data_IF_133873129461
#
_entry.id   IF_133873129461
#
_cell.length_a   1.000
_cell.length_b   1.000
_cell.length_c   1.000
_cell.angle_alpha   90.00
_cell.angle_beta   90.00
_cell.angle_gamma   90.00
#
_symmetry.space_group_name_H-M   'P 1'
#
loop_
_entity.id
_entity.type
_entity.pdbx_description
1 polymer ?
#
# COMPACT_ATOMS: atom_id res chain seq x y z
N UNK A 1 76.81 55.10 -17.15
CA UNK A 1 76.17 54.18 -16.91
C UNK A 1 75.00 54.47 -15.73
N UNK A 2 74.13 54.81 -16.48
CA UNK A 2 72.81 55.10 -15.37
C UNK A 2 71.83 54.05 -15.39
N UNK A 3 71.89 53.43 -14.09
CA UNK A 3 71.76 52.32 -13.98
C UNK A 3 69.82 52.47 -13.01
N UNK A 4 68.64 52.41 -14.29
CA UNK A 4 66.82 52.76 -13.83
C UNK A 4 66.78 51.75 -13.43
N UNK A 5 66.41 51.96 -11.61
CA UNK A 5 65.54 50.77 -10.64
C UNK A 5 64.16 50.89 -11.13
N UNK A 6 63.82 49.84 -11.82
CA UNK A 6 62.60 49.73 -11.79
C UNK A 6 61.47 49.07 -10.17
N UNK A 7 61.11 50.02 -9.30
CA UNK A 7 60.42 49.82 -8.57
C UNK A 7 59.27 49.39 -8.47
N UNK A 8 59.08 48.42 -8.86
CA UNK A 8 57.29 47.24 -9.33
C UNK A 8 56.54 46.98 -7.85
N UNK A 9 55.58 48.65 -7.39
CA UNK A 9 54.44 48.74 -6.86
C UNK A 9 53.43 47.38 -6.80
N UNK A 10 53.52 46.50 -5.72
CA UNK A 10 52.33 45.87 -5.93
C UNK A 10 50.92 46.53 -5.04
N UNK A 11 50.37 46.67 -5.80
CA UNK A 11 48.87 47.22 -5.49
C UNK A 11 48.04 46.06 -4.93
N UNK A 12 48.11 45.91 -3.79
CA UNK A 12 47.11 44.90 -3.01
C UNK A 12 45.54 45.26 -3.05
N UNK A 13 44.68 44.91 -4.36
CA UNK A 13 43.63 45.19 -3.98
C UNK A 13 42.77 44.66 -2.91
N UNK A 14 42.02 45.54 -2.11
CA UNK A 14 41.38 45.27 -1.22
C UNK A 14 39.86 44.12 -1.48
N UNK A 15 40.35 42.70 -1.45
CA UNK A 15 39.49 41.87 -1.72
C UNK A 15 37.66 42.64 -1.07
N UNK A 16 36.87 43.36 -1.70
CA UNK A 16 35.96 43.67 -1.19
C UNK A 16 34.97 42.00 -1.11
N UNK A 17 34.78 42.39 0.61
CA UNK A 17 33.59 41.49 1.21
C UNK A 17 32.19 41.88 0.88
N UNK A 18 31.86 41.04 -0.19
CA UNK A 18 30.35 41.82 -0.26
C UNK A 18 29.57 42.15 0.97
N UNK A 19 29.26 43.20 0.95
CA UNK A 19 28.24 43.83 2.51
C UNK A 19 26.85 43.63 1.92
N UNK A 20 26.40 43.23 3.22
CA UNK A 20 24.82 43.14 3.10
C UNK A 20 23.99 44.58 2.61
N UNK A 21 23.36 44.17 1.33
CA UNK A 21 22.88 45.68 0.85
C UNK A 21 21.27 45.97 1.59
N UNK A 22 20.95 46.83 2.53
CA UNK A 22 19.86 46.90 3.33
C UNK A 22 19.41 48.02 2.27
N UNK A 23 17.99 47.61 1.90
CA UNK A 23 17.08 48.31 1.00
C UNK A 23 16.21 48.91 1.95
N UNK A 24 16.09 50.24 2.17
CA UNK A 24 15.28 50.58 2.84
C UNK A 24 13.90 51.81 1.60
N UNK A 25 13.01 51.01 1.94
CA UNK A 25 11.70 51.42 1.01
C UNK A 25 11.37 49.85 0.07
N UNK A 26 10.40 50.72 -1.14
CA UNK A 26 9.97 49.76 -1.91
C UNK A 26 10.90 49.00 -2.72
N UNK A 27 11.62 47.90 -3.69
CA UNK A 27 12.63 47.99 -4.37
C UNK A 27 11.90 47.59 -5.96
N UNK A 28 11.95 47.84 -6.95
CA UNK A 28 11.80 47.49 -8.26
C UNK A 28 12.85 46.98 -8.95
N UNK A 29 12.57 45.95 -9.38
CA UNK A 29 13.84 45.44 -10.80
C UNK A 29 13.22 45.93 -11.96
N UNK A 30 12.07 46.65 -12.14
CA UNK A 30 11.77 47.36 -13.79
C UNK A 30 11.75 46.35 -14.42
N UNK A 31 11.58 45.19 -15.08
CA UNK A 31 11.37 43.79 -15.58
C UNK A 31 12.72 43.43 -15.44
N UNK A 32 13.80 43.40 -14.58
CA UNK A 32 15.14 42.49 -14.53
C UNK A 32 14.91 41.56 -13.58
N UNK A 33 15.58 40.79 -13.93
CA UNK A 33 15.41 39.32 -12.65
C UNK A 33 16.82 39.61 -11.76
N UNK A 34 16.02 39.28 -10.68
CA UNK A 34 17.65 39.04 -9.70
C UNK A 34 18.25 38.03 -9.83
N UNK A 35 19.18 37.86 -9.87
CA UNK A 35 19.85 36.38 -10.16
C UNK A 35 20.80 36.29 -8.80
N UNK A 36 20.94 34.48 -8.30
CA UNK A 36 21.61 34.24 -7.62
C UNK A 36 21.00 34.21 -5.74
N UNK A 37 19.48 34.87 -5.77
CA UNK A 37 18.88 34.68 -4.57
C UNK A 37 19.16 32.87 -4.57
N UNK A 38 19.65 32.81 -2.36
CA UNK A 38 19.66 31.71 -2.01
C UNK A 38 18.28 31.60 -1.67
N UNK A 39 17.99 30.10 -1.61
CA UNK A 39 16.61 29.38 -0.83
C UNK A 39 16.55 30.57 0.64
N UNK A 40 15.15 30.44 1.08
CA UNK A 40 14.88 31.12 1.70
C UNK A 40 14.92 30.60 3.20
N UNK A 41 15.73 31.39 4.63
CA UNK A 41 16.02 30.72 5.66
C UNK A 41 14.85 31.42 6.53
N UNK A 42 14.67 32.42 6.27
CA UNK A 42 13.78 32.90 7.08
C UNK A 42 12.26 32.98 6.41
N UNK A 43 11.12 33.88 7.20
CA UNK A 43 9.97 33.57 6.88
C UNK A 43 9.79 34.85 5.62
N UNK A 44 10.70 35.63 5.58
CA UNK A 44 10.76 36.90 5.27
C UNK A 44 11.28 37.48 4.04
N UNK A 45 12.25 36.00 3.70
CA UNK A 45 13.35 36.00 2.42
C UNK A 45 12.91 35.96 1.13
N UNK A 46 13.58 36.65 0.43
CA UNK A 46 12.84 36.47 -1.10
C UNK A 46 12.96 34.91 -1.35
N UNK A 47 11.81 34.03 -2.18
CA UNK A 47 12.21 33.55 -2.68
C UNK A 47 12.58 33.13 -4.14
N UNK A 48 13.60 32.35 -4.69
CA UNK A 48 13.51 31.55 -6.24
C UNK A 48 12.08 30.77 -6.52
N UNK A 49 12.19 30.93 -7.53
CA UNK A 49 11.22 30.36 -8.47
C UNK A 49 11.33 28.80 -8.10
N UNK A 50 12.60 28.34 -8.47
CA UNK A 50 12.39 26.97 -8.28
C UNK A 50 12.43 26.39 -6.59
N UNK A 51 12.95 27.45 -5.56
CA UNK A 51 12.15 26.84 -4.23
C UNK A 51 10.80 27.27 -4.28
N UNK A 52 10.28 27.85 -4.22
CA UNK A 52 8.31 27.70 -4.71
C UNK A 52 7.90 26.80 -5.67
N UNK A 53 8.68 26.33 -6.84
CA UNK A 53 7.71 25.30 -7.55
C UNK A 53 7.90 24.01 -6.06
N UNK A 54 9.34 23.98 -5.65
CA UNK A 54 9.45 22.36 -5.55
C UNK A 54 8.48 22.34 -4.15
N UNK A 55 8.25 23.21 -3.10
CA UNK A 55 7.52 23.80 -1.95
C UNK A 55 5.68 23.29 -1.95
N UNK A 56 5.65 23.85 -3.55
CA UNK A 56 3.80 23.80 -4.16
C UNK A 56 4.15 22.14 -4.50
N UNK A 57 4.92 21.97 -5.21
CA UNK A 57 4.90 20.52 -5.41
C UNK A 57 4.80 19.24 -4.27
N UNK A 58 5.65 19.41 -3.05
CA UNK A 58 5.70 19.00 -2.02
C UNK A 58 4.06 18.87 -1.56
N UNK A 59 3.52 20.16 -1.42
CA UNK A 59 2.31 20.59 -0.56
C UNK A 59 1.42 19.56 -1.47
N UNK A 60 1.38 19.59 -2.56
CA UNK A 60 0.16 18.77 -3.88
C UNK A 60 0.72 17.61 -2.92
N UNK A 61 2.02 17.08 -2.91
CA UNK A 61 1.87 15.65 -3.01
C UNK A 61 1.29 15.31 -1.63
N UNK A 62 1.61 15.48 -1.04
CA UNK A 62 0.90 16.10 0.47
C UNK A 62 -0.77 16.01 0.58
N UNK A 63 -1.34 17.21 -0.06
CA UNK A 63 -2.54 17.33 -0.59
C UNK A 63 -3.43 15.78 -1.07
N UNK A 64 -2.82 14.96 -1.86
CA UNK A 64 -2.89 14.18 -3.06
C UNK A 64 -2.88 13.42 -1.96
N UNK A 65 -2.14 12.84 -0.68
CA UNK A 65 -2.04 11.53 0.25
C UNK A 65 -3.72 11.62 1.14
N UNK A 66 -3.36 12.85 1.26
CA UNK A 66 -4.63 13.29 2.18
C UNK A 66 -6.50 13.11 1.80
N UNK A 67 -6.20 13.22 0.41
CA UNK A 67 -7.50 13.09 -0.37
C UNK A 67 -7.44 11.60 -0.64
N UNK A 68 -6.66 10.85 -1.24
CA UNK A 68 -6.48 9.38 -1.11
C UNK A 68 -6.66 8.73 0.38
N UNK A 69 -6.22 9.05 1.47
CA UNK A 69 -6.60 8.80 2.70
C UNK A 69 -8.24 9.11 2.94
N UNK A 70 -8.58 10.21 2.29
CA UNK A 70 -10.25 10.12 2.60
C UNK A 70 -10.91 9.48 1.55
N UNK A 71 -10.35 9.05 0.25
CA UNK A 71 -11.21 7.75 -0.37
C UNK A 71 -11.77 6.99 -0.12
N UNK A 72 -12.37 6.33 -0.14
CA UNK A 72 -13.30 5.17 0.09
C UNK A 72 -12.56 3.89 -0.74
N UNK A 73 -11.91 3.09 -0.26
CA UNK A 73 -11.28 1.82 -1.36
C UNK A 73 -11.67 1.96 -1.86
N UNK A 74 -12.24 1.89 -3.72
CA UNK A 74 -13.04 1.64 -4.28
C UNK A 74 -11.97 0.99 -5.83
N UNK A 75 -12.41 -0.26 -6.05
CA UNK A 75 -12.04 -1.31 -7.13
C UNK A 75 -12.70 -0.61 -8.72
N UNK A 76 -12.77 -1.16 -9.44
CA UNK A 76 -12.68 -0.41 -11.04
C UNK A 76 -14.56 -1.05 -11.39
N UNK A 77 -14.83 -1.92 -10.38
CA UNK A 77 -16.25 -2.36 -10.52
C UNK A 77 -17.27 -1.55 -9.34
N UNK A 78 -16.36 -0.91 -8.76
CA UNK A 78 -17.64 0.58 -7.83
C UNK A 78 -17.39 -0.19 -6.67
N UNK A 79 -17.01 -1.29 -6.37
CA UNK A 79 -17.30 -1.82 -4.81
C UNK A 79 -16.14 -1.02 -3.76
N UNK A 80 -16.90 -0.82 -2.80
CA UNK A 80 -16.30 0.12 -1.87
C UNK A 80 -16.04 -0.84 -0.77
N UNK A 81 -14.62 -0.34 0.02
CA UNK A 81 -14.08 -1.53 1.06
C UNK A 81 -13.72 -0.70 2.15
N UNK A 82 -14.03 -0.86 3.90
CA UNK A 82 -13.72 -0.87 5.01
C UNK A 82 -11.88 -0.78 4.56
N UNK A 83 -11.27 -0.02 5.73
CA UNK A 83 -9.82 -0.66 5.99
C UNK A 83 -9.34 0.17 6.88
N UNK A 84 -8.43 -0.27 7.83
CA UNK A 84 -8.06 -0.34 9.39
C UNK A 84 -6.44 -0.36 8.79
N UNK A 85 -5.77 0.78 9.83
CA UNK A 85 -4.29 1.26 9.61
C UNK A 85 -3.42 0.27 11.28
N UNK A 86 -2.35 -0.37 10.83
CA UNK A 86 -1.82 -1.32 12.43
C UNK A 86 -0.32 -0.55 11.80
N UNK A 87 0.05 0.37 12.94
CA UNK A 87 1.45 0.56 12.61
C UNK A 87 1.23 1.65 10.94
N UNK A 88 2.43 1.04 10.65
CA UNK A 88 2.76 1.92 8.72
C UNK A 88 1.82 1.15 8.18
N UNK A 89 1.31 0.17 8.30
CA UNK A 89 0.55 -0.19 7.06
C UNK A 89 -1.04 -0.29 7.60
N UNK A 90 -1.50 -0.37 6.18
CA UNK A 90 -3.21 -0.11 6.25
C UNK A 90 -3.89 -0.79 5.25
N UNK A 91 -4.52 -1.87 5.66
CA UNK A 91 -5.26 -2.99 5.35
C UNK A 91 -6.64 -2.79 5.17
N UNK A 92 -7.24 -3.56 3.94
CA UNK A 92 -8.47 -3.87 3.78
C UNK A 92 -9.32 -5.24 4.98
N UNK A 93 -10.20 -4.65 4.97
CA UNK A 93 -10.74 -5.81 6.47
C UNK A 93 -12.44 -6.31 5.85
N UNK A 94 -12.31 -6.45 4.86
CA UNK A 94 -13.28 -7.04 3.70
C UNK A 94 -12.25 -7.71 2.45
N UNK A 95 -13.17 -9.27 2.49
CA UNK A 95 -12.60 -10.07 1.18
C UNK A 95 -12.66 -9.05 -0.36
N UNK A 96 -12.07 -9.43 -1.37
CA UNK A 96 -12.00 -8.62 -2.73
C UNK A 96 -12.99 -9.18 -3.43
N UNK A 97 -13.88 -8.03 -4.32
CA UNK A 97 -15.01 -8.65 -4.80
C UNK A 97 -15.18 -8.27 -6.31
N UNK A 98 -14.07 -8.00 -7.07
CA UNK A 98 -13.50 -7.62 -8.01
C UNK A 98 -14.12 -8.60 -9.22
N UNK A 99 -14.58 -8.48 -10.25
CA UNK A 99 -14.68 -9.43 -11.17
C UNK A 99 -13.96 -9.10 -12.27
N UNK A 100 -12.88 -7.52 -12.04
CA UNK A 100 -12.16 -6.89 -13.00
C UNK A 100 -10.74 -6.62 -12.46
N UNK A 101 -9.93 -6.78 -13.64
CA UNK A 101 -8.67 -6.26 -13.25
C UNK A 101 -8.68 -4.95 -13.13
N UNK A 102 -7.94 -3.69 -12.51
CA UNK A 102 -7.56 -2.51 -12.58
C UNK A 102 -7.87 -1.72 -13.39
N UNK A 103 -7.09 -2.10 -14.47
CA UNK A 103 -7.39 -1.82 -16.20
C UNK A 103 -8.66 -2.19 -16.76
N UNK A 104 -9.84 -2.30 -16.08
CA UNK A 104 -10.95 -3.21 -16.85
C UNK A 104 -10.63 -4.32 -17.75
N UNK A 105 -10.15 -5.19 -17.54
CA UNK A 105 -9.95 -6.58 -18.16
C UNK A 105 -10.47 -7.12 -17.05
N UNK A 106 -11.40 -8.20 -17.60
CA UNK A 106 -12.25 -8.88 -17.06
C UNK A 106 -11.78 -10.40 -16.37
N UNK A 107 -11.80 -10.75 -14.96
CA UNK A 107 -11.18 -11.79 -14.97
C UNK A 107 -12.85 -12.87 -14.96
N UNK A 108 -12.72 -13.98 -15.74
CA UNK A 108 -13.70 -14.86 -15.71
C UNK A 108 -13.89 -15.71 -14.60
N UNK A 109 -15.65 -15.78 -14.28
CA UNK A 109 -16.25 -16.80 -13.42
C UNK A 109 -16.04 -18.29 -13.87
N UNK A 110 -15.65 -18.99 -12.94
CA UNK A 110 -15.77 -20.55 -13.61
C UNK A 110 -15.82 -21.32 -12.93
N UNK A 111 -17.18 -22.05 -12.79
CA UNK A 111 -17.97 -22.83 -12.29
C UNK A 111 -17.66 -24.26 -12.16
N UNK A 112 -17.11 -25.06 -13.32
CA UNK A 112 -17.18 -26.27 -13.47
C UNK A 112 -15.37 -26.38 -12.77
N UNK A 113 -15.82 -28.06 -12.20
CA UNK A 113 -14.37 -28.28 -11.88
C UNK A 113 -13.04 -28.65 -12.36
N UNK A 114 -13.81 -29.38 -13.43
CA UNK A 114 -12.84 -29.53 -14.25
C UNK A 114 -12.11 -28.49 -15.34
N UNK A 115 -13.00 -27.63 -15.55
CA UNK A 115 -12.45 -26.08 -16.22
C UNK A 115 -11.25 -25.71 -15.33
N UNK A 116 -11.72 -25.63 -13.81
CA UNK A 116 -10.96 -25.11 -12.69
C UNK A 116 -9.56 -25.48 -12.47
N UNK A 117 -9.73 -26.93 -12.64
CA UNK A 117 -8.42 -28.00 -12.93
C UNK A 117 -7.61 -27.50 -14.01
N UNK A 118 -7.97 -27.31 -14.73
CA UNK A 118 -6.99 -26.48 -16.15
C UNK A 118 -6.96 -25.18 -16.41
N UNK A 119 -6.91 -24.15 -15.50
CA UNK A 119 -6.88 -23.16 -15.74
C UNK A 119 -5.44 -22.62 -15.65
N UNK A 120 -4.44 -22.31 -16.62
CA UNK A 120 -3.75 -21.08 -16.66
C UNK A 120 -3.89 -19.78 -16.22
N UNK A 121 -4.57 -19.31 -16.61
CA UNK A 121 -5.22 -17.69 -16.62
C UNK A 121 -5.95 -17.90 -15.57
N UNK A 122 -6.27 -16.14 -14.97
CA UNK A 122 -7.30 -15.87 -13.79
C UNK A 122 -8.57 -16.07 -13.64
N UNK A 123 -9.48 -16.35 -12.63
CA UNK A 123 -10.93 -17.05 -12.14
C UNK A 123 -10.79 -16.85 -10.99
N UNK A 124 -12.22 -16.49 -10.83
CA UNK A 124 -13.01 -16.50 -9.84
C UNK A 124 -14.10 -17.10 -9.42
N UNK A 125 -14.73 -17.91 -8.39
CA UNK A 125 -15.78 -18.33 -7.97
C UNK A 125 -16.35 -17.78 -6.65
N UNK A 126 -17.38 -18.20 -6.49
CA UNK A 126 -18.02 -18.41 -5.07
C UNK A 126 -18.20 -19.55 -4.57
N UNK A 127 -17.55 -19.62 -2.95
CA UNK A 127 -17.87 -21.38 -2.10
C UNK A 127 -19.07 -22.04 -2.95
N UNK A 128 -18.80 -23.10 -2.96
CA UNK A 128 -19.75 -23.62 -3.27
C UNK A 128 -20.53 -23.10 -4.41
N UNK A 129 -19.95 -22.40 -5.14
CA UNK A 129 -20.95 -21.48 -6.40
C UNK A 129 -22.11 -20.42 -5.95
N UNK A 130 -22.12 -20.78 -4.52
CA UNK A 130 -23.54 -19.90 -4.31
C UNK A 130 -23.05 -18.52 -3.92
N UNK A 131 -23.66 -17.71 -4.67
CA UNK A 131 -23.84 -16.13 -4.66
C UNK A 131 -23.48 -15.43 -3.42
N UNK A 132 -24.12 -15.77 -2.51
CA UNK A 132 -24.09 -15.60 -0.98
C UNK A 132 -23.06 -15.40 0.16
N UNK A 133 -22.26 -16.26 -0.87
CA UNK A 133 -20.74 -16.42 -0.26
C UNK A 133 -19.59 -15.30 -0.61
N UNK A 134 -18.70 -15.07 -0.18
CA UNK A 134 -17.21 -14.51 -0.66
C UNK A 134 -16.98 -15.13 -1.94
N UNK A 135 -16.23 -14.15 -2.47
CA UNK A 135 -15.26 -14.83 -4.02
C UNK A 135 -13.99 -15.46 -3.48
N UNK A 136 -13.68 -16.82 -4.08
CA UNK A 136 -12.31 -17.10 -4.03
C UNK A 136 -12.00 -16.95 -5.54
N UNK A 137 -10.28 -16.53 -5.50
CA UNK A 137 -9.87 -16.26 -7.04
C UNK A 137 -8.42 -17.37 -6.80
N UNK A 138 -8.05 -17.82 -8.00
CA UNK A 138 -7.15 -18.65 -8.12
C UNK A 138 -5.83 -17.95 -8.53
N UNK A 139 -4.52 -18.63 -8.21
CA UNK A 139 -3.44 -17.88 -8.28
C UNK A 139 -3.25 -16.80 -9.46
N UNK A 140 -3.61 -17.02 -10.55
CA UNK A 140 -3.27 -16.58 -11.90
C UNK A 140 -3.99 -15.16 -11.72
N UNK A 141 -5.20 -15.34 -11.20
CA UNK A 141 -6.16 -13.72 -10.75
C UNK A 141 -5.35 -12.94 -10.26
N UNK A 142 -4.87 -13.15 -8.76
CA UNK A 142 -4.15 -12.59 -7.77
C UNK A 142 -2.82 -12.57 -8.43
N UNK A 143 -1.93 -12.46 -9.79
CA UNK A 143 -0.87 -12.53 -9.90
C UNK A 143 -1.04 -11.63 -11.59
N UNK A 144 -2.61 -11.95 -11.59
CA UNK A 144 -3.02 -10.59 -12.81
C UNK A 144 -2.34 -11.60 -14.42
N UNK A 145 -2.34 -13.40 -14.06
CA UNK A 145 -2.44 -13.43 -15.54
C UNK A 145 -3.49 -13.64 -16.35
N UNK A 146 -3.24 -12.72 -17.00
CA UNK A 146 -5.22 -12.81 -17.78
C UNK A 146 -5.31 -13.27 -19.36
N UNK A 147 -4.12 -14.26 -19.66
CA UNK A 147 -3.94 -14.65 -21.18
C UNK A 147 -2.77 -15.66 -21.13
N UNK A 148 -2.19 -16.65 -22.05
CA UNK A 148 -1.39 -17.38 -22.23
C UNK A 148 -0.17 -17.49 -23.01
N UNK A 149 -0.14 -16.08 -23.25
CA UNK A 149 1.03 -15.34 -23.79
C UNK A 149 2.02 -15.41 -22.58
N UNK A 150 3.18 -15.60 -22.29
CA UNK A 150 4.01 -15.71 -21.01
C UNK A 150 4.82 -13.92 -21.33
N UNK A 151 4.48 -13.44 -22.39
CA UNK A 151 5.18 -11.84 -23.18
C UNK A 151 4.21 -11.04 -22.77
N UNK A 152 2.94 -11.20 -22.46
CA UNK A 152 1.88 -9.92 -21.78
C UNK A 152 2.25 -9.74 -20.75
N UNK A 153 2.28 -8.83 -20.28
CA UNK A 153 2.62 -7.91 -19.18
C UNK A 153 1.73 -7.86 -18.07
N UNK A 154 1.55 -9.14 -16.70
CA UNK A 154 0.69 -8.84 -15.65
C UNK A 154 -0.27 -7.81 -15.54
N UNK A 155 -1.46 -8.09 -15.08
CA UNK A 155 -2.43 -6.80 -14.49
C UNK A 155 -2.50 -6.69 -13.38
N UNK A 156 -2.72 -5.28 -12.50
CA UNK A 156 -2.77 -5.26 -11.74
C UNK A 156 -4.10 -5.79 -11.25
N UNK A 157 -4.38 -6.65 -10.37
CA UNK A 157 -5.44 -6.95 -9.13
C UNK A 157 -5.92 -6.30 -8.14
N UNK A 158 -5.21 -5.44 -7.44
CA UNK A 158 -5.73 -4.53 -6.11
C UNK A 158 -6.01 -2.92 -6.94
N UNK A 159 -6.87 -2.76 -6.49
CA UNK A 159 -7.19 -1.18 -6.60
C UNK A 159 -5.96 -0.37 -6.64
N UNK A 160 -6.76 1.09 -7.31
CA UNK A 160 -5.42 1.77 -7.51
C UNK A 160 -4.84 2.16 -5.99
N UNK A 161 -3.49 2.43 -5.80
CA UNK A 161 -2.84 2.72 -4.74
C UNK A 161 -2.76 1.79 -3.75
N UNK A 162 -3.35 0.47 -4.12
CA UNK A 162 -3.70 -0.82 -2.75
C UNK A 162 -2.32 -2.00 -4.30
N UNK A 163 -2.16 -3.00 -3.35
CA UNK A 163 -1.74 -4.15 -3.93
C UNK A 163 -1.85 -5.31 -3.33
N UNK A 164 -1.61 -6.42 -3.70
CA UNK A 164 -1.57 -7.95 -2.71
C UNK A 164 -0.39 -7.95 -1.99
N UNK A 165 -0.68 -8.15 -0.57
CA UNK A 165 0.62 -8.32 -0.07
C UNK A 165 1.09 -9.42 -0.21
N UNK A 166 2.50 -8.89 0.38
CA UNK A 166 3.99 -10.01 0.43
C UNK A 166 3.44 -10.71 1.78
N UNK A 167 4.68 -11.68 1.71
CA UNK A 167 4.73 -12.71 3.05
C UNK A 167 5.46 -11.47 3.94
N UNK A 168 6.16 -10.73 3.99
CA UNK A 168 7.14 -9.90 4.56
C UNK A 168 5.91 -8.90 5.42
N UNK A 169 4.87 -8.40 4.50
CA UNK A 169 3.76 -7.45 4.74
C UNK A 169 2.98 -7.99 5.90
N UNK A 170 2.82 -9.65 5.52
CA UNK A 170 1.79 -10.19 6.42
C UNK A 170 2.73 -10.35 8.10
N UNK A 171 3.84 -10.90 7.61
CA UNK A 171 4.75 -10.93 8.74
C UNK A 171 4.74 -9.87 10.04
N UNK A 172 5.03 -8.38 8.97
CA UNK A 172 4.72 -7.04 9.35
C UNK A 172 3.42 -7.16 10.47
N UNK A 173 2.32 -7.38 9.80
CA UNK A 173 1.30 -7.19 10.72
C UNK A 173 0.97 -8.59 11.70
N UNK A 174 1.42 -9.53 11.68
CA UNK A 174 1.18 -10.11 12.66
C UNK A 174 2.13 -10.11 13.79
N UNK A 175 3.24 -9.04 13.46
CA UNK A 175 4.12 -8.99 14.50
C UNK A 175 3.59 -7.55 15.37
N UNK A 176 3.12 -6.27 14.93
CA UNK A 176 2.68 -5.84 14.92
C UNK A 176 1.54 -5.84 15.93
N UNK A 177 0.51 -7.03 14.94
CA UNK A 177 -0.97 -7.27 16.03
C UNK A 177 -0.35 -7.70 17.75
N UNK A 178 0.62 -9.29 17.61
CA UNK A 178 1.46 -9.93 18.85
C UNK A 178 2.06 -8.62 20.16
N UNK A 179 2.79 -7.84 19.14
CA UNK A 179 3.17 -6.66 20.01
C UNK A 179 2.17 -5.75 20.81
N UNK A 180 0.89 -5.35 20.35
CA UNK A 180 -0.12 -4.74 20.68
C UNK A 180 -1.05 -5.81 21.21
N UNK A 181 -0.74 -7.09 21.82
CA UNK A 181 -1.12 -7.28 22.60
C UNK A 181 -2.79 -8.02 22.01
N UNK A 182 -2.81 -7.95 21.01
CA UNK A 182 -3.97 -8.90 20.11
C UNK A 182 -4.13 -10.46 20.30
N UNK A 183 -3.18 -11.23 20.92
CA UNK A 183 -3.10 -12.83 21.22
C UNK A 183 -4.34 -12.81 21.77
N UNK A 184 -5.16 -13.45 22.02
CA UNK A 184 -6.58 -13.77 22.20
C UNK A 184 -6.51 -13.93 23.90
N UNK A 185 -5.12 -13.93 24.41
CA UNK A 185 -5.15 -14.39 26.25
C UNK A 185 -4.26 -12.80 26.27
N UNK A 186 -4.54 -11.88 25.44
CA UNK A 186 -3.54 -10.52 25.81
C UNK A 186 -2.23 -10.61 26.03
N UNK A 187 -1.64 -11.98 25.57
CA UNK A 187 0.03 -12.03 26.15
C UNK A 187 0.82 -11.41 24.31
N UNK A 188 1.77 -10.75 24.88
CA UNK A 188 2.82 -9.93 23.37
C UNK A 188 4.00 -10.76 22.63
N UNK A 189 3.69 -12.00 23.27
CA UNK A 189 4.77 -13.42 22.66
C UNK A 189 3.75 -14.78 22.21
N UNK A 190 4.46 -15.11 21.42
CA UNK A 190 3.99 -16.08 20.59
C UNK A 190 2.77 -15.84 19.51
N UNK A 191 2.45 -16.43 18.49
CA UNK A 191 1.33 -16.35 17.57
C UNK A 191 0.09 -16.99 17.95
N UNK A 192 -0.95 -16.16 18.61
CA UNK A 192 -2.08 -16.40 19.17
C UNK A 192 -3.33 -15.26 18.54
N UNK A 193 -3.06 -14.71 17.70
CA UNK A 193 -3.56 -13.92 16.73
C UNK A 193 -5.46 -14.34 16.28
N UNK A 194 -4.94 -15.19 15.55
CA UNK A 194 -6.12 -15.77 14.72
C UNK A 194 -7.60 -15.23 15.56
N UNK A 195 -7.59 -15.31 17.06
CA UNK A 195 -9.58 -15.49 17.12
C UNK A 195 -9.42 -13.85 17.47
N UNK A 196 -8.46 -12.86 17.46
CA UNK A 196 -8.70 -11.30 17.88
C UNK A 196 -8.28 -10.83 15.83
N UNK A 197 -8.09 -12.06 15.14
CA UNK A 197 -8.73 -11.24 13.58
C UNK A 197 -9.66 -12.10 12.97
N UNK A 198 -10.81 -13.07 13.26
CA UNK A 198 -11.59 -13.56 13.48
C UNK A 198 -12.65 -12.69 13.22
N UNK A 199 -13.56 -13.06 12.24
CA UNK A 199 -14.87 -12.41 12.01
C UNK A 199 -15.91 -13.03 13.41
N UNK A 200 -16.57 -12.22 13.86
CA UNK A 200 -17.93 -12.29 15.27
C UNK A 200 -19.01 -13.89 14.84
N UNK A 201 -18.69 -13.90 13.51
CA UNK A 201 -19.88 -14.96 12.74
C UNK A 201 -18.96 -15.93 11.72
N UNK A 202 -19.99 -17.18 11.54
CA UNK A 202 -19.28 -17.83 10.29
C UNK A 202 -18.72 -19.28 10.74
N UNK A 203 -17.57 -18.99 12.25
CA UNK A 203 -16.95 -20.12 12.43
C UNK A 203 -17.68 -21.42 13.22
N UNK A 204 -17.52 -22.49 12.79
CA UNK A 204 -17.80 -23.60 13.08
C UNK A 204 -17.25 -23.75 14.76
N UNK A 205 -18.56 -24.74 15.43
CA UNK A 205 -18.79 -24.39 17.09
C UNK A 205 -16.61 -24.87 17.28
N UNK A 206 -16.41 -24.13 19.06
CA UNK A 206 -15.08 -25.01 19.06
C UNK A 206 -15.39 -25.33 20.65
N UNK A 207 -14.31 -26.12 21.06
CA UNK A 207 -14.34 -26.09 22.04
C UNK A 207 -12.91 -25.31 22.76
N UNK A 208 -12.01 -25.40 21.80
CA UNK A 208 -10.07 -25.22 22.13
C UNK A 208 -10.32 -23.61 22.76
N UNK A 209 -9.47 -23.14 23.41
CA UNK A 209 -9.61 -22.23 24.36
C UNK A 209 -8.65 -21.56 22.71
N UNK A 210 -8.88 -19.95 22.49
CA UNK A 210 -8.40 -19.26 21.59
C UNK A 210 -8.80 -19.62 19.92
N UNK A 211 -9.47 -20.64 19.89
CA UNK A 211 -9.77 -20.84 18.85
C UNK A 211 -11.08 -19.87 18.14
N UNK A 212 -11.23 -19.55 17.10
CA UNK A 212 -12.05 -18.56 16.51
C UNK A 212 -13.76 -18.71 17.02
N UNK A 213 -13.84 -20.20 16.90
CA UNK A 213 -15.00 -21.07 17.00
C UNK A 213 -15.39 -21.02 18.33
N UNK A 214 -15.01 -20.47 19.06
CA UNK A 214 -14.83 -20.44 20.83
C UNK A 214 -15.68 -19.25 20.89
N UNK A 215 -16.88 -18.74 21.27
CA UNK A 215 -17.63 -17.65 21.73
C UNK A 215 -17.11 -16.52 20.98
N UNK A 216 -17.78 -16.88 19.68
CA UNK A 216 -17.15 -16.06 18.46
C UNK A 216 -17.39 -14.70 18.85
N UNK A 217 -18.24 -14.13 19.39
CA UNK A 217 -18.79 -12.76 20.31
C UNK A 217 -17.78 -11.90 20.41
N UNK A 218 -16.70 -12.60 21.21
CA UNK A 218 -15.39 -12.38 21.42
C UNK A 218 -14.39 -12.58 20.51
N UNK A 219 -14.21 -12.56 19.40
CA UNK A 219 -13.40 -12.42 18.05
C UNK A 219 -13.25 -10.63 17.83
N UNK A 220 -12.52 -10.56 16.69
CA UNK A 220 -12.48 -9.53 15.74
C UNK A 220 -11.69 -8.06 16.86
N UNK A 221 -11.16 -8.28 17.75
CA UNK A 221 -10.86 -7.17 18.84
C UNK A 221 -9.46 -6.39 17.86
N UNK A 222 -8.86 -7.44 16.80
CA UNK A 222 -7.89 -6.22 16.07
C UNK A 222 -8.71 -5.01 15.09
N UNK A 223 -10.12 -5.87 14.48
CA UNK A 223 -10.64 -4.87 13.75
C UNK A 223 -10.16 -5.70 12.10
N UNK A 224 -9.48 -6.71 12.01
CA UNK A 224 -9.03 -7.27 10.63
C UNK A 224 -10.40 -8.12 10.16
N UNK A 225 -11.33 -8.56 11.00
CA UNK A 225 -12.50 -9.07 10.56
C UNK A 225 -12.52 -10.27 9.49
N UNK A 226 -11.78 -11.20 10.08
CA UNK A 226 -11.44 -12.51 8.77
C UNK A 226 -12.65 -13.32 8.39
N UNK A 227 -13.33 -14.27 7.09
CA UNK A 227 -13.87 -14.71 7.93
C UNK A 227 -13.81 -16.02 7.35
N UNK A 228 -14.17 -17.33 7.90
CA UNK A 228 -13.73 -18.70 7.52
C UNK A 228 -14.70 -18.92 6.11
N UNK A 229 -14.49 -18.15 4.94
CA UNK A 229 -15.24 -18.47 3.74
C UNK A 229 -14.05 -19.86 3.25
N UNK A 230 -13.23 -21.02 3.76
CA UNK A 230 -12.31 -21.83 3.44
C UNK A 230 -11.75 -21.16 2.16
N UNK A 231 -11.39 -22.78 1.37
CA UNK A 231 -11.10 -22.33 -0.11
C UNK A 231 -11.39 -23.25 -1.16
N UNK A 232 -10.94 -22.79 -2.17
CA UNK A 232 -11.12 -23.92 -3.68
C UNK A 232 -9.89 -24.20 -3.82
N UNK A 233 -9.72 -25.73 -4.13
CA UNK A 233 -8.87 -26.57 -4.63
C UNK A 233 -8.38 -26.43 -5.78
N UNK A 234 -6.66 -26.73 -6.33
CA UNK A 234 -6.63 -27.11 -7.66
C UNK A 234 -7.68 -27.60 -8.22
N UNK A 235 -8.32 -28.90 -7.94
CA UNK A 235 -9.06 -30.02 -8.09
C UNK A 235 -10.81 -29.59 -8.59
N UNK A 236 -10.86 -27.84 -8.45
CA UNK A 236 -12.07 -27.30 -7.95
C UNK A 236 -12.88 -27.82 -7.36
N UNK A 237 -12.71 -28.62 -6.15
CA UNK A 237 -13.42 -29.03 -4.86
C UNK A 237 -13.39 -28.38 -3.82
N UNK A 238 -14.28 -28.23 -2.89
CA UNK A 238 -14.58 -27.08 -2.06
C UNK A 238 -14.32 -27.59 -0.70
N UNK A 239 -13.35 -26.73 0.72
CA UNK A 239 -12.93 -26.84 1.38
C UNK A 239 -13.06 -26.18 3.19
N UNK A 240 -13.15 -26.45 3.99
CA UNK A 240 -13.13 -25.88 5.01
C UNK A 240 -13.53 -24.69 5.34
N UNK A 241 -15.02 -24.27 4.55
CA UNK A 241 -15.77 -23.73 5.37
C UNK A 241 -16.16 -23.48 6.72
N UNK A 242 -16.38 -22.11 7.26
CA UNK A 242 -16.59 -22.46 8.80
C UNK A 242 -15.22 -22.67 9.39
N UNK A 243 -14.22 -23.03 9.11
CA UNK A 243 -13.20 -23.48 10.09
C UNK A 243 -11.75 -23.24 9.37
N UNK A 244 -11.54 -22.05 8.18
CA UNK A 244 -10.49 -21.29 7.63
C UNK A 244 -10.85 -20.35 7.09
N UNK A 245 -9.79 -19.10 7.43
CA UNK A 245 -9.42 -17.97 6.52
C UNK A 245 -8.58 -18.39 5.68
N UNK A 246 -8.52 -18.05 4.34
CA UNK A 246 -7.53 -18.55 3.60
C UNK A 246 -7.19 -16.99 2.90
N UNK A 247 -6.05 -16.36 2.76
CA UNK A 247 -4.99 -15.39 2.26
C UNK A 247 -4.48 -15.70 1.54
N UNK A 248 -4.29 -14.67 -0.26
CA UNK A 248 -3.32 -14.71 -0.57
C UNK A 248 -2.12 -14.05 -0.42
N UNK A 249 -1.04 -14.20 -0.51
CA UNK A 249 0.31 -13.49 -0.83
C UNK A 249 1.21 -13.53 -1.98
N UNK A 250 1.28 -12.45 -2.24
CA UNK A 250 2.23 -12.07 -3.87
C UNK A 250 3.58 -13.08 -3.46
N UNK A 251 4.16 -13.11 -2.77
CA UNK A 251 5.77 -13.98 -2.01
C UNK A 251 5.36 -15.35 -3.17
N UNK A 252 5.67 -15.27 -4.31
CA UNK A 252 5.92 -17.05 -4.75
C UNK A 252 6.50 -18.28 -3.77
N UNK A 253 5.99 -18.81 -3.63
CA UNK A 253 6.35 -20.10 -2.24
C UNK A 253 7.45 -20.98 -3.47
N UNK A 254 8.41 -20.98 -3.50
CA UNK A 254 9.09 -22.16 -5.05
C UNK A 254 9.04 -23.32 -4.06
N UNK A 255 8.91 -23.60 -2.85
CA UNK A 255 8.83 -25.31 -2.60
C UNK A 255 7.86 -25.87 -2.92
N UNK A 256 8.79 -26.54 -4.33
CA UNK A 256 8.49 -27.62 -5.58
C UNK A 256 7.30 -28.01 -5.84
N UNK A 257 7.72 -27.92 -7.17
CA UNK A 257 6.71 -29.33 -8.25
C UNK A 257 6.77 -30.63 -7.75
#
# INVERSE_FOLDING_TARGET
MKRIILTLALFTLPLAKAQDIKLNGTTSAESNQIKNVADPTEAQDAATKAYIDAQIAEAVADLQNQINDLRPLEDVDGNTYDFITYGDQTWSVENAKMEKYRDGTEIPQVTDATEWENLTTGAWCYYDNNSSKGKLYNWYAVMGVHDTDPNTPNKAFAPEGWHVPTDAEWTTLENYLIANGYNYDGTTSGNKIAKDMASTTGWNSSTVTGAPGKNQSLNNHSGFNAFPEGYRYYNGSFYNEGDIASFWSSTENYSNN
#
